data_IF_141391833773
#
_entry.id   IF_141391833773
#
_cell.length_a   1.000
_cell.length_b   1.000
_cell.length_c   1.000
_cell.angle_alpha   90.00
_cell.angle_beta   90.00
_cell.angle_gamma   90.00
#
_symmetry.space_group_name_H-M   'P 1'
#
loop_
_entity.id
_entity.type
_entity.pdbx_description
1 polymer ?
#
# COMPACT_ATOMS: atom_id res chain seq x y z
N UNK A 1 -4.50 15.78 -0.55
CA UNK A 1 -5.46 15.18 -1.60
C UNK A 1 -6.68 16.23 -0.67
N UNK A 2 -7.77 16.40 -1.73
CA UNK A 2 -8.81 18.12 -1.11
C UNK A 2 -9.86 17.06 -0.62
N UNK A 3 -10.57 17.82 -0.11
CA UNK A 3 -11.76 17.19 0.76
C UNK A 3 -12.68 16.30 0.09
N UNK A 4 -12.95 16.60 -1.03
CA UNK A 4 -13.97 15.45 -1.25
C UNK A 4 -13.54 14.07 -1.89
N UNK A 5 -12.14 13.88 -2.54
CA UNK A 5 -11.48 12.56 -2.01
C UNK A 5 -11.42 12.14 -0.76
N UNK A 6 -10.62 12.82 -0.20
CA UNK A 6 -10.82 12.63 1.45
C UNK A 6 -11.95 11.34 1.92
N UNK A 7 -13.22 12.39 1.70
CA UNK A 7 -14.62 11.78 2.10
C UNK A 7 -14.72 10.44 1.48
N UNK A 8 -14.43 10.51 0.02
CA UNK A 8 -14.79 9.16 -0.95
C UNK A 8 -13.49 7.88 -0.02
N UNK A 9 -12.44 8.44 0.15
CA UNK A 9 -11.59 7.43 1.17
C UNK A 9 -11.97 6.85 2.35
N UNK A 10 -12.41 7.43 3.29
CA UNK A 10 -13.34 7.53 3.93
C UNK A 10 -14.56 6.64 4.14
N UNK A 11 -15.31 6.82 2.68
CA UNK A 11 -15.92 6.07 2.76
C UNK A 11 -16.05 4.57 2.27
N UNK A 12 -15.24 4.71 1.48
CA UNK A 12 -14.42 3.55 0.92
C UNK A 12 -14.06 2.46 1.92
N UNK A 13 -13.27 2.94 2.98
CA UNK A 13 -12.37 2.20 4.05
C UNK A 13 -13.53 1.73 5.07
N UNK A 14 -14.72 2.70 5.38
CA UNK A 14 -15.77 2.71 5.90
C UNK A 14 -16.51 1.19 5.62
N UNK A 15 -16.70 0.85 4.31
CA UNK A 15 -17.48 -0.06 3.72
C UNK A 15 -16.80 -1.44 3.86
N UNK A 16 -15.10 -1.40 3.91
CA UNK A 16 -14.65 -2.38 3.86
C UNK A 16 -14.29 -2.93 5.06
N UNK A 17 -14.50 -2.05 6.43
CA UNK A 17 -14.48 -2.37 7.29
C UNK A 17 -14.93 -0.85 8.47
N UNK A 18 -15.59 -1.31 9.18
CA UNK A 18 -16.03 0.54 10.12
C UNK A 18 -15.01 0.47 11.13
N UNK A 19 -14.27 -0.53 11.82
CA UNK A 19 -13.27 -0.31 12.85
C UNK A 19 -12.07 0.17 12.45
N UNK A 20 -12.00 0.24 11.40
CA UNK A 20 -10.26 1.00 10.76
C UNK A 20 -10.80 2.64 10.81
N UNK A 21 -9.32 3.35 11.04
CA UNK A 21 -9.49 4.64 11.34
C UNK A 21 -8.42 5.12 10.06
N UNK A 22 -9.09 5.89 9.78
CA UNK A 22 -8.02 6.53 8.54
C UNK A 22 -8.34 8.40 8.94
N UNK A 23 -6.48 8.65 8.78
CA UNK A 23 -6.03 9.55 9.30
C UNK A 23 -5.02 10.15 7.66
N UNK A 24 -5.09 11.17 7.85
CA UNK A 24 -4.36 12.01 6.20
C UNK A 24 -3.40 12.62 6.93
N UNK A 25 -2.00 12.40 6.15
CA UNK A 25 -0.62 12.60 6.52
C UNK A 25 0.35 12.51 5.70
N UNK A 26 1.16 13.00 6.04
CA UNK A 26 2.40 12.89 4.83
C UNK A 26 2.76 11.63 4.01
N UNK A 27 2.67 10.31 4.13
CA UNK A 27 2.60 9.13 3.68
C UNK A 27 2.02 8.31 3.86
N UNK A 28 1.69 7.05 3.34
CA UNK A 28 0.72 6.43 3.26
C UNK A 28 1.43 4.88 4.02
N UNK A 29 0.70 4.76 5.02
CA UNK A 29 1.39 3.38 5.81
C UNK A 29 -0.06 2.70 7.00
N UNK A 30 0.22 2.09 7.46
CA UNK A 30 -0.47 1.04 8.30
C UNK A 30 0.19 1.34 9.80
N UNK A 31 -0.79 1.56 10.73
CA UNK A 31 -0.72 0.91 12.39
C UNK A 31 -1.23 -0.11 12.50
N UNK A 32 -0.72 -1.53 12.17
CA UNK A 32 -2.25 -2.79 12.27
C UNK A 32 -2.49 -2.81 13.63
N UNK A 33 -1.60 -2.17 15.20
CA UNK A 33 -2.62 -3.11 16.20
C UNK A 33 -2.92 -1.73 17.01
N UNK A 34 -3.22 -0.40 16.44
CA UNK A 34 -4.26 1.01 16.40
C UNK A 34 -5.33 0.49 14.95
N UNK A 35 -5.69 -0.47 14.35
CA UNK A 35 -6.32 -0.18 13.26
C UNK A 35 -6.23 0.98 12.25
N UNK A 36 -5.33 1.61 12.16
CA UNK A 36 -5.32 2.83 11.82
C UNK A 36 -4.27 2.63 10.12
N UNK A 37 -5.24 3.78 9.33
CA UNK A 37 -4.58 3.89 8.13
C UNK A 37 -4.16 5.17 7.72
N UNK A 38 -2.81 5.81 7.63
CA UNK A 38 -2.48 6.98 6.92
C UNK A 38 -2.35 7.01 5.76
N UNK A 39 -3.15 8.05 5.10
CA UNK A 39 -3.34 8.15 3.47
C UNK A 39 -3.02 9.53 3.12
N UNK A 40 -2.27 9.37 1.59
CA UNK A 40 -1.57 10.66 1.19
C UNK A 40 -2.00 9.65 -0.28
N UNK A 41 -1.99 11.08 -1.17
CA UNK A 41 -1.63 11.12 -2.97
C UNK A 41 -0.25 11.38 -3.12
N UNK A 42 0.33 12.17 -2.49
CA UNK A 42 1.74 12.57 -2.89
C UNK A 42 2.82 11.59 -2.86
N UNK A 43 3.20 10.39 -3.66
CA UNK A 43 3.99 9.36 -3.42
C UNK A 43 5.31 9.89 -4.61
N UNK A 44 6.38 9.14 -4.30
CA UNK A 44 7.53 9.24 -5.15
C UNK A 44 7.35 8.48 -6.12
N UNK A 45 7.42 8.34 -7.35
CA UNK A 45 7.62 7.91 -8.37
C UNK A 45 8.42 6.77 -8.57
N UNK A 46 9.18 6.92 -8.16
CA UNK A 46 10.09 5.43 -8.23
C UNK A 46 9.08 4.38 -7.42
N UNK A 47 8.50 4.98 -5.96
CA UNK A 47 7.25 3.65 -4.62
C UNK A 47 6.72 3.44 -6.09
N UNK A 48 5.87 4.28 -7.09
CA UNK A 48 4.88 4.39 -7.53
C UNK A 48 5.30 2.90 -9.22
N UNK A 49 6.14 2.90 -9.78
CA UNK A 49 6.96 2.57 -10.80
C UNK A 49 6.75 1.09 -10.44
N UNK A 50 7.94 0.78 -8.93
CA UNK A 50 8.20 -0.45 -8.33
C UNK A 50 6.88 -1.19 -7.95
N UNK A 51 6.07 -0.64 -7.50
CA UNK A 51 4.59 -0.73 -6.78
C UNK A 51 4.01 -1.14 -7.64
N UNK A 52 3.68 -0.80 -9.19
CA UNK A 52 2.85 -1.30 -9.58
C UNK A 52 3.18 -2.43 -10.93
N UNK A 53 4.99 -2.44 -11.04
CA UNK A 53 5.72 -3.51 -11.28
C UNK A 53 5.52 -4.74 -11.04
N UNK A 54 5.34 -4.55 -9.50
CA UNK A 54 5.49 -5.74 -8.13
C UNK A 54 3.84 -6.49 -8.68
N UNK A 55 2.39 -5.48 -8.72
CA UNK A 55 1.30 -6.01 -8.86
C UNK A 55 1.16 -6.51 -10.37
N UNK A 56 1.94 -6.44 -11.41
CA UNK A 56 1.38 -6.57 -12.74
C UNK A 56 2.39 -8.16 -12.26
N UNK A 57 3.88 -8.48 -11.62
CA UNK A 57 4.29 -9.85 -11.34
C UNK A 57 3.22 -10.88 -10.49
N UNK A 58 2.55 -10.03 -9.72
CA UNK A 58 1.76 -10.72 -8.98
C UNK A 58 0.39 -11.38 -9.75
N UNK A 59 -0.16 -10.25 -10.78
CA UNK A 59 -1.06 -10.30 -11.20
C UNK A 59 -1.67 -9.49 -12.08
N UNK A 60 -1.35 -9.94 -13.68
CA UNK A 60 -1.11 -8.85 -14.78
C UNK A 60 -2.64 -8.80 -15.47
N UNK A 61 -3.29 -9.18 -14.34
CA UNK A 61 -4.89 -9.32 -15.21
C UNK A 61 -5.41 -7.55 -14.45
N UNK A 62 -4.66 -7.36 -12.91
CA UNK A 62 -4.84 -6.35 -12.24
C UNK A 62 -4.79 -5.06 -12.84
N UNK A 63 -6.04 -4.13 -13.24
CA UNK A 63 -5.72 -2.99 -13.92
C UNK A 63 -6.02 -1.99 -12.81
N UNK A 64 -6.43 -1.89 -11.87
CA UNK A 64 -6.24 -0.81 -10.91
C UNK A 64 -5.43 0.03 -10.78
N UNK A 65 -5.56 1.55 -10.13
CA UNK A 65 -4.36 2.25 -10.13
C UNK A 65 -4.00 1.85 -8.58
N UNK A 66 -2.31 2.03 -8.48
CA UNK A 66 -1.59 2.65 -7.34
C UNK A 66 -2.22 3.19 -6.34
N UNK A 67 -2.81 4.08 -5.96
CA UNK A 67 -3.76 5.18 -5.05
C UNK A 67 -4.59 4.26 -4.65
N UNK A 68 -5.22 3.47 -5.64
CA UNK A 68 -6.70 2.64 -4.69
C UNK A 68 -5.82 1.46 -4.03
N UNK A 69 -4.96 0.98 -5.23
CA UNK A 69 -4.07 -0.42 -4.68
C UNK A 69 -3.32 -0.14 -3.08
N UNK A 70 -2.58 0.69 -3.30
CA UNK A 70 -2.14 1.28 -2.18
C UNK A 70 -2.83 1.52 -1.10
N UNK A 71 -3.90 2.39 -0.76
CA UNK A 71 -4.94 2.47 0.10
C UNK A 71 -5.21 0.81 0.76
N UNK A 72 -5.71 -0.10 -0.39
CA UNK A 72 -6.38 -1.15 0.05
C UNK A 72 -4.60 -2.19 0.43
N UNK A 73 -3.36 -2.16 0.05
CA UNK A 73 -2.52 -2.96 0.90
C UNK A 73 -2.05 -2.33 2.10
N UNK A 74 -1.85 -0.56 2.61
CA UNK A 74 -2.05 -0.38 3.52
C UNK A 74 -3.54 -1.15 4.73
N UNK A 75 -5.12 -1.48 4.28
CA UNK A 75 -5.54 -2.23 5.02
C UNK A 75 -5.14 -3.75 5.09
N UNK A 76 -4.34 -4.43 3.78
CA UNK A 76 -3.94 -5.28 3.80
C UNK A 76 -3.09 -5.86 4.85
N UNK A 77 -2.19 -4.36 5.53
CA UNK A 77 -1.56 -4.74 6.34
C UNK A 77 -1.96 -4.80 8.22
N UNK A 78 -3.62 -4.79 7.85
CA UNK A 78 -3.97 -5.14 9.25
C UNK A 78 -4.87 -6.45 8.92
N UNK A 79 -5.25 -7.42 7.71
CA UNK A 79 -5.50 -8.26 7.83
C UNK A 79 -4.75 -9.43 7.88
N UNK A 80 -3.23 -9.23 7.55
CA UNK A 80 -2.75 -9.95 7.29
C UNK A 80 -1.58 -9.67 8.15
N UNK A 81 -1.72 -8.81 9.40
CA UNK A 81 -0.80 -8.75 10.59
C UNK A 81 -0.39 -10.04 11.49
N UNK A 82 0.89 -10.49 11.66
CA UNK A 82 0.93 -11.22 12.37
C UNK A 82 2.70 -10.70 13.14
N UNK A 83 1.98 -11.00 14.56
CA UNK A 83 3.06 -10.44 15.46
C UNK A 83 4.75 -11.34 15.53
N UNK A 84 4.42 -12.21 15.22
CA UNK A 84 5.86 -13.14 15.15
C UNK A 84 6.40 -12.65 13.91
N UNK A 85 6.01 -12.22 13.06
CA UNK A 85 7.04 -11.73 11.97
C UNK A 85 7.22 -10.37 11.88
N UNK A 86 6.85 -9.46 12.90
CA UNK A 86 7.36 -8.43 13.41
C UNK A 86 9.36 -8.27 13.27
N UNK A 87 9.44 -9.00 14.11
CA UNK A 87 11.30 -9.47 14.69
C UNK A 87 12.12 -9.02 12.99
N UNK A 88 11.71 -10.62 12.61
CA UNK A 88 12.50 -10.52 10.91
C UNK A 88 12.08 -9.17 9.73
N UNK A 89 10.93 -8.48 9.77
CA UNK A 89 10.52 -7.69 9.73
C UNK A 89 11.48 -6.44 9.76
N UNK A 90 11.55 -6.17 10.84
CA UNK A 90 12.38 -4.97 11.55
C UNK A 90 13.93 -5.66 10.84
N UNK A 91 14.69 -6.33 11.23
CA UNK A 91 15.51 -6.98 10.76
C UNK A 91 15.94 -6.40 9.22
N UNK A 92 15.40 -7.23 8.65
CA UNK A 92 15.11 -7.58 7.28
C UNK A 92 15.04 -5.52 6.55
N UNK A 93 14.54 -5.08 7.02
CA UNK A 93 14.32 -3.59 6.60
C UNK A 93 15.42 -2.50 7.25
N UNK A 94 15.93 -2.96 8.35
CA UNK A 94 17.19 -2.26 8.62
C UNK A 94 18.33 -2.82 7.82
N UNK A 95 18.61 -3.98 7.53
CA UNK A 95 19.71 -4.19 6.14
C UNK A 95 18.95 -3.92 5.10
N UNK A 96 18.15 -3.82 4.79
CA UNK A 96 18.14 -2.98 3.53
C UNK A 96 18.84 -1.48 3.32
N UNK A 97 18.17 -0.65 4.50
CA UNK A 97 18.60 0.47 4.86
C UNK A 97 20.41 0.59 4.94
N UNK A 98 21.00 -0.52 5.61
CA UNK A 98 22.40 -0.44 6.18
C UNK A 98 23.02 -0.37 4.42
N UNK A 99 22.24 -1.72 3.41
CA UNK A 99 23.06 -1.46 2.38
C UNK A 99 22.94 -0.28 1.41
N UNK A 100 21.63 0.21 1.12
CA UNK A 100 21.52 1.89 0.98
C UNK A 100 22.30 2.77 1.27
N UNK A 101 22.90 2.85 2.54
CA UNK A 101 23.56 3.78 2.98
C UNK A 101 25.13 3.48 2.50
N UNK A 102 25.57 2.60 2.34
CA UNK A 102 27.05 1.37 2.07
C UNK A 102 26.94 2.07 0.48
N UNK A 103 26.52 1.90 -0.58
CA UNK A 103 26.37 2.31 -1.48
C UNK A 103 26.20 1.41 -2.22
N UNK A 104 25.84 -0.29 -1.84
CA UNK A 104 25.59 -1.34 -2.61
C UNK A 104 24.29 -1.65 -3.05
N UNK A 105 23.54 -1.24 -2.29
CA UNK A 105 22.30 -1.14 -3.43
C UNK A 105 21.59 0.50 -3.83
N UNK A 106 20.85 0.28 -5.12
CA UNK A 106 20.11 1.35 -5.15
C UNK A 106 19.07 1.45 -4.72
N UNK A 107 18.22 2.79 -4.46
CA UNK A 107 16.98 3.12 -4.04
C UNK A 107 15.73 1.72 -4.78
N UNK A 108 15.94 2.38 -6.36
CA UNK A 108 15.36 0.61 -6.79
C UNK A 108 15.00 -0.25 -6.40
N UNK A 109 16.48 -0.76 -6.03
CA UNK A 109 17.30 -2.04 -5.79
C UNK A 109 16.22 -2.67 -4.37
N UNK A 110 16.02 -1.22 -3.51
CA UNK A 110 15.66 -1.48 -2.35
C UNK A 110 14.17 -1.38 -1.92
N UNK A 111 13.50 -0.71 -2.65
CA UNK A 111 12.06 -1.01 -2.94
C UNK A 111 11.76 -2.42 -3.87
N UNK A 112 12.31 -2.55 -4.52
CA UNK A 112 12.03 -4.55 -5.13
C UNK A 112 12.02 -5.19 -3.89
N UNK A 113 13.01 -5.09 -3.27
CA UNK A 113 13.51 -6.33 -2.17
C UNK A 113 12.17 -6.14 -1.00
N UNK A 114 12.18 -4.41 -0.31
CA UNK A 114 10.97 -3.96 0.50
C UNK A 114 10.03 -4.82 0.07
N UNK A 115 8.97 -4.70 -1.03
CA UNK A 115 8.23 -4.63 -1.71
C UNK A 115 7.66 -6.44 -1.44
N UNK A 116 8.71 -6.78 -1.40
CA UNK A 116 8.84 -8.57 -1.14
C UNK A 116 9.13 -9.59 0.09
N UNK A 117 9.32 -8.45 1.04
CA UNK A 117 9.43 -9.12 2.25
C UNK A 117 8.09 -9.36 2.50
N UNK A 118 7.61 -10.84 3.26
CA UNK A 118 6.41 -11.27 3.53
C UNK A 118 5.41 -10.41 3.77
N UNK A 119 5.74 -9.81 5.07
CA UNK A 119 4.65 -8.58 5.57
C UNK A 119 4.22 -7.53 4.30
N UNK A 120 5.32 -7.52 3.56
CA UNK A 120 4.49 -6.38 2.68
C UNK A 120 3.75 -7.01 1.10
N UNK A 121 4.97 -8.41 0.84
CA UNK A 121 4.04 -9.24 0.08
C UNK A 121 2.68 -9.70 0.52
N UNK A 122 2.54 -9.89 1.51
CA UNK A 122 1.07 -10.38 2.11
C UNK A 122 0.37 -9.36 2.06
N UNK A 123 0.45 -8.52 2.05
CA UNK A 123 -0.59 -7.20 1.97
C UNK A 123 -0.52 -6.66 0.49
N UNK A 124 -0.07 -6.67 -0.01
CA UNK A 124 0.15 -6.35 -1.50
C UNK A 124 -1.01 -7.72 -2.00
N UNK A 125 -0.56 -9.13 -1.91
CA UNK A 125 -1.79 -10.02 -2.20
C UNK A 125 -3.23 -9.73 -2.01
N UNK A 126 -3.18 -9.64 -0.51
CA UNK A 126 -4.59 -9.43 -0.29
C UNK A 126 -5.15 -8.16 -1.34
N UNK A 127 -4.34 -6.93 -0.96
CA UNK A 127 -5.06 -5.78 -1.87
C UNK A 127 -5.49 -5.93 -3.17
N UNK A 128 -4.84 -6.95 -4.41
CA UNK A 128 -4.81 -7.41 -5.23
C UNK A 128 -6.13 -8.34 -5.14
N UNK A 129 -6.12 -9.03 -4.34
CA UNK A 129 -6.99 -10.76 -4.39
C UNK A 129 -8.86 -10.02 -4.09
N UNK A 130 -8.32 -8.65 -2.95
CA UNK A 130 -9.53 -7.93 -2.89
C UNK A 130 -10.50 -7.43 -4.05
N UNK A 131 -9.36 -6.44 -4.84
CA UNK A 131 -9.52 -5.90 -5.95
C UNK A 131 -10.12 -6.55 -6.91
N UNK A 132 -9.82 -7.38 -7.26
CA UNK A 132 -10.04 -8.45 -8.11
C UNK A 132 -11.97 -9.52 -7.85
N UNK A 133 -11.76 -9.44 -6.68
CA UNK A 133 -13.15 -9.82 -5.83
C UNK A 133 -14.57 -9.26 -6.09
N UNK A 134 -13.98 -7.43 -6.32
CA UNK A 134 -14.69 -6.59 -5.69
C UNK A 134 -14.79 -5.71 -7.00
N UNK A 135 -14.31 -6.24 -8.13
CA UNK A 135 -14.22 -5.30 -9.15
C UNK A 135 -15.18 -3.89 -9.11
N UNK A 136 -16.65 -3.83 -8.97
CA UNK A 136 -17.33 -2.93 -9.47
C UNK A 136 -17.60 -1.57 -8.19
N UNK A 137 -16.91 -2.23 -7.11
CA UNK A 137 -16.70 -1.76 -5.93
C UNK A 137 -15.78 -0.49 -6.37
N UNK A 138 -14.40 -1.48 -6.54
CA UNK A 138 -12.87 -0.88 -6.54
C UNK A 138 -13.09 0.01 -7.93
N UNK A 139 -13.71 0.03 -9.03
CA UNK A 139 -14.11 0.53 -9.93
C UNK A 139 -15.03 2.23 -10.05
N UNK A 140 -15.98 1.98 -8.82
CA UNK A 140 -16.60 3.03 -8.26
C UNK A 140 -15.44 3.99 -7.81
N UNK A 141 -14.69 3.47 -6.39
CA UNK A 141 -13.88 4.15 -5.86
C UNK A 141 -12.96 4.95 -6.65
N UNK A 142 -11.95 4.18 -7.19
CA UNK A 142 -10.90 3.99 -7.83
C UNK A 142 -11.56 5.68 -8.89
N UNK A 143 -12.99 5.94 -9.60
CA UNK A 143 -13.19 6.92 -10.36
C UNK A 143 -13.37 8.02 -9.24
N UNK A 144 -13.82 8.12 -7.98
CA UNK A 144 -14.09 8.95 -7.19
C UNK A 144 -13.02 9.61 -6.58
N UNK A 145 -11.62 8.61 -6.21
CA UNK A 145 -10.22 8.84 -5.47
C UNK A 145 -9.25 9.48 -6.29
N UNK A 146 -9.55 9.66 -7.88
CA UNK A 146 -8.98 9.33 -9.13
C UNK A 146 -7.66 9.04 -9.46
N UNK A 147 -6.99 9.60 -9.85
CA UNK A 147 -5.32 8.84 -10.59
C UNK A 147 -4.47 9.32 -9.43
N UNK A 148 -3.61 9.15 -8.95
CA UNK A 148 -1.48 9.62 -8.55
C UNK A 148 -1.66 11.19 -9.20
N UNK A 149 -1.16 11.66 -8.18
CA UNK A 149 -0.39 12.83 -9.07
C UNK A 149 1.14 12.36 -8.05
N UNK A 150 1.94 12.08 -9.62
CA UNK A 150 3.33 11.61 -9.43
C UNK A 150 4.02 13.19 -9.40
N UNK A 151 4.58 13.73 -8.70
CA UNK A 151 5.42 15.06 -8.56
C UNK A 151 6.76 14.74 -9.25
#
# INVERSE_FOLDING_TARGET
>A
MNIIKRFYVKQMVKQIDKTIKVKFGKCLQCEPTENTIYVNNKTDIIDIVTFRDYVKELNSKCKFNTLLLGILHEIGHIYTYEEQNEEDYNRDTKLLSLLFQENKLTEEQVNYFYLRLPLEANATKWSIDFAMQNKKFCKYYQNKIGKEISK
#
